data_IF_863231859203
#
_entry.id   IF_863231859203
#
_cell.length_a   1.000
_cell.length_b   1.000
_cell.length_c   1.000
_cell.angle_alpha   90.00
_cell.angle_beta   90.00
_cell.angle_gamma   90.00
#
_symmetry.space_group_name_H-M   'P 1'
#
loop_
_entity.id
_entity.type
_entity.pdbx_description
1 polymer ?
#
# COMPACT_ATOMS: atom_id res chain seq x y z
N UNK A 1 32.62 -13.86 13.84
CA UNK A 1 32.65 -13.39 12.99
C UNK A 1 32.18 -11.82 12.61
N UNK A 2 32.77 -10.38 12.49
CA UNK A 2 32.63 -9.14 12.68
C UNK A 2 31.84 -8.81 11.30
N UNK A 3 30.42 -7.92 11.50
CA UNK A 3 30.02 -8.10 10.06
C UNK A 3 30.10 -6.37 10.17
N UNK A 4 29.96 -5.39 8.67
CA UNK A 4 30.20 -4.77 8.74
C UNK A 4 29.31 -4.28 7.38
N UNK A 5 28.91 -3.19 7.72
CA UNK A 5 27.91 -2.09 6.52
C UNK A 5 28.86 -0.53 6.13
N UNK A 6 29.13 -0.47 5.01
CA UNK A 6 29.82 0.84 5.05
C UNK A 6 31.24 1.01 6.02
N UNK A 7 31.02 1.90 7.09
CA UNK A 7 32.03 1.75 8.14
C UNK A 7 31.19 1.50 9.74
N UNK A 8 30.03 1.17 9.70
CA UNK A 8 29.64 0.67 11.14
C UNK A 8 29.17 -0.26 10.71
N UNK A 9 29.98 -1.04 12.57
CA UNK A 9 29.75 -2.55 12.78
C UNK A 9 28.73 -3.15 13.20
N UNK A 10 27.76 -3.58 12.77
CA UNK A 10 26.78 -4.23 13.04
C UNK A 10 26.98 -5.18 14.66
N UNK A 11 25.93 -4.69 15.66
CA UNK A 11 26.34 -4.79 16.81
C UNK A 11 24.48 -6.12 17.02
N UNK A 12 23.92 -6.44 16.47
CA UNK A 12 22.81 -6.80 16.69
C UNK A 12 21.78 -7.29 14.95
N UNK A 13 21.15 -8.50 15.19
CA UNK A 13 20.25 -8.33 13.75
C UNK A 13 19.34 -7.45 13.34
N UNK A 14 18.65 -6.24 14.40
CA UNK A 14 17.70 -5.90 14.33
C UNK A 14 18.62 -4.12 13.07
N UNK A 15 19.73 -4.20 13.96
CA UNK A 15 20.77 -2.98 13.04
C UNK A 15 21.58 -3.85 11.87
N UNK A 16 21.50 -4.97 11.35
CA UNK A 16 21.99 -5.40 10.16
C UNK A 16 20.87 -5.40 9.18
N UNK A 17 19.36 -5.37 9.57
CA UNK A 17 18.07 -5.07 8.65
C UNK A 17 18.38 -2.90 8.19
N UNK A 18 18.29 -2.88 9.74
CA UNK A 18 18.03 -1.15 9.49
C UNK A 18 19.16 -0.86 8.47
N UNK A 19 20.57 -0.83 8.74
CA UNK A 19 22.18 -0.80 7.97
C UNK A 19 21.58 -1.37 6.65
N UNK A 20 20.89 -2.12 6.57
CA UNK A 20 20.70 -2.88 4.85
C UNK A 20 20.38 -2.36 4.02
N UNK A 21 18.92 -2.09 5.06
CA UNK A 21 17.25 -2.40 4.10
C UNK A 21 17.35 -0.45 3.94
N UNK A 22 17.87 0.04 5.20
CA UNK A 22 17.70 1.68 5.58
C UNK A 22 16.00 1.39 6.65
N UNK A 23 15.56 2.83 7.52
CA UNK A 23 14.44 2.13 8.09
C UNK A 23 13.78 1.97 7.27
N UNK A 24 12.54 1.38 8.11
CA UNK A 24 11.21 0.78 7.70
C UNK A 24 10.49 1.73 7.37
N UNK A 25 10.41 3.22 7.94
CA UNK A 25 9.71 4.55 7.73
C UNK A 25 10.54 5.11 6.26
N UNK A 26 8.97 4.06 5.98
CA UNK A 26 8.32 4.72 4.39
C UNK A 26 8.68 6.12 4.64
N UNK A 27 9.12 7.03 3.61
CA UNK A 27 9.64 8.52 3.06
C UNK A 27 7.77 9.17 3.85
N UNK A 28 7.59 10.04 4.08
CA UNK A 28 6.78 10.68 4.38
C UNK A 28 5.84 10.96 3.06
N UNK A 29 4.58 10.57 2.88
CA UNK A 29 4.28 9.77 1.86
C UNK A 29 2.75 9.20 1.77
N UNK A 30 2.04 9.10 1.02
CA UNK A 30 0.74 8.70 0.90
C UNK A 30 0.61 6.85 1.34
N UNK A 31 -0.20 6.45 2.05
CA UNK A 31 -0.21 5.36 2.41
C UNK A 31 -1.15 4.53 1.07
N UNK A 32 -0.26 3.52 0.57
CA UNK A 32 -0.82 2.95 -0.45
C UNK A 32 -1.73 1.82 0.02
N UNK A 33 -1.35 1.02 1.07
CA UNK A 33 -2.44 0.24 1.41
C UNK A 33 -3.94 0.91 1.84
N UNK A 34 -4.23 1.76 1.92
CA UNK A 34 -4.87 2.80 2.22
C UNK A 34 -5.98 2.76 0.88
N UNK A 35 -5.16 3.18 -0.20
CA UNK A 35 -6.25 2.95 -1.45
C UNK A 35 -6.19 1.87 -2.55
N UNK A 36 -4.66 1.20 -2.51
CA UNK A 36 -4.91 -0.36 -3.36
C UNK A 36 -5.69 -1.02 -2.70
N UNK A 37 -5.91 -1.08 -1.03
CA UNK A 37 -6.14 -2.31 -0.08
C UNK A 37 -5.07 -3.12 0.49
N UNK A 38 -4.96 -3.37 1.37
CA UNK A 38 -3.99 -4.81 1.61
C UNK A 38 -3.56 -5.68 0.61
N UNK A 39 -2.21 -6.12 0.61
CA UNK A 39 -1.80 -7.61 0.01
C UNK A 39 -2.73 -8.96 0.39
N UNK A 40 -2.83 -8.69 1.90
CA UNK A 40 -3.23 -9.79 2.54
C UNK A 40 -4.70 -9.82 2.49
N UNK A 41 -5.01 -10.86 3.16
CA UNK A 41 -7.19 -11.19 2.84
C UNK A 41 -7.69 -9.72 3.93
N UNK A 42 -8.65 -8.78 2.92
CA UNK A 42 -9.33 -8.19 4.33
C UNK A 42 -10.96 -8.58 4.38
N UNK A 43 -11.44 -7.83 5.05
CA UNK A 43 -12.77 -8.18 5.80
C UNK A 43 -13.62 -7.65 4.96
N UNK A 44 -15.11 -7.56 4.07
CA UNK A 44 -15.86 -7.19 3.18
C UNK A 44 -16.29 -5.25 4.79
N UNK A 45 -16.34 -5.57 5.87
CA UNK A 45 -16.77 -4.30 6.86
C UNK A 45 -15.21 -3.85 6.86
N UNK A 46 -13.90 -4.39 7.01
CA UNK A 46 -12.55 -3.39 6.30
C UNK A 46 -12.73 -2.63 5.45
N UNK A 47 -12.92 -3.56 4.38
CA UNK A 47 -13.51 -2.90 3.18
C UNK A 47 -13.55 -1.76 2.93
N UNK A 48 -14.79 -1.74 3.41
CA UNK A 48 -15.84 -0.86 3.39
C UNK A 48 -15.46 0.57 4.12
N UNK A 49 -15.27 0.35 5.56
CA UNK A 49 -14.31 1.17 6.32
C UNK A 49 -12.79 1.98 5.72
N UNK A 50 -12.46 0.78 5.08
CA UNK A 50 -10.98 1.73 3.89
C UNK A 50 -11.07 2.66 3.18
N UNK A 51 -12.19 1.98 2.51
CA UNK A 51 -12.79 2.86 0.82
C UNK A 51 -13.77 4.21 1.58
N UNK A 52 -14.23 4.44 2.44
CA UNK A 52 -15.18 5.32 3.41
C UNK A 52 -14.01 6.51 3.41
N UNK A 53 -12.81 5.96 4.24
CA UNK A 53 -11.60 6.54 4.36
C UNK A 53 -10.64 7.68 3.69
N UNK A 54 -10.63 6.21 2.41
CA UNK A 54 -10.18 6.45 0.89
C UNK A 54 -10.47 7.88 0.36
N UNK A 55 -11.83 7.86 0.31
CA UNK A 55 -13.03 8.51 -0.34
C UNK A 55 -12.67 10.03 0.51
N UNK A 56 -12.61 10.05 1.98
CA UNK A 56 -12.35 11.37 2.10
C UNK A 56 -10.98 11.99 2.20
N UNK A 57 -10.20 11.00 2.62
CA UNK A 57 -8.76 11.84 2.01
C UNK A 57 -8.50 11.90 0.63
N UNK A 58 -8.95 11.50 0.10
CA UNK A 58 -9.02 12.17 -1.46
C UNK A 58 -9.55 13.43 -1.90
N UNK A 59 -10.79 13.60 -1.04
CA UNK A 59 -11.67 14.86 -1.13
C UNK A 59 -10.84 16.18 -0.11
N UNK A 60 -10.09 15.51 0.73
CA UNK A 60 -9.00 17.01 1.38
C UNK A 60 -8.32 17.02 0.33
N UNK A 61 -6.92 15.73 0.02
CA UNK A 61 -6.16 16.51 -1.06
C UNK A 61 -6.06 17.32 -2.14
N UNK A 62 -7.68 17.11 -2.86
CA UNK A 62 -8.61 17.97 -3.98
C UNK A 62 -8.73 19.24 -2.78
N UNK A 63 -9.27 19.04 -2.09
CA UNK A 63 -9.76 20.74 -1.68
C UNK A 63 -8.67 21.66 -1.19
N UNK A 64 -7.10 20.92 -1.12
CA UNK A 64 -6.11 21.25 -0.46
C UNK A 64 -5.46 22.15 -1.87
N UNK A 65 -5.73 20.91 -3.22
CA UNK A 65 -4.82 21.30 -4.40
C UNK A 65 -5.49 22.53 -5.12
N UNK A 66 -7.06 22.57 -4.72
CA UNK A 66 -8.07 23.74 -5.27
C UNK A 66 -7.41 24.85 -4.09
N UNK A 67 -6.94 25.07 -3.15
CA UNK A 67 -6.35 25.86 -2.31
C UNK A 67 -5.16 26.77 -2.78
N UNK A 68 -4.08 25.68 -3.69
CA UNK A 68 -2.85 26.12 -4.21
C UNK A 68 -1.72 25.25 -3.83
N UNK A 69 -1.91 24.18 -3.35
CA UNK A 69 -1.26 23.28 -2.75
C UNK A 69 -1.07 22.27 -4.12
N UNK A 70 0.13 22.34 -5.31
CA UNK A 70 0.07 21.41 -6.32
C UNK A 70 0.73 19.75 -5.71
N UNK A 71 1.19 19.88 -4.67
CA UNK A 71 1.70 18.63 -4.37
C UNK A 71 0.13 17.86 -3.79
N UNK A 72 -0.93 18.47 -3.11
CA UNK A 72 -1.78 17.53 -3.02
C UNK A 72 -2.68 17.63 -3.76
N UNK A 73 -3.09 18.37 -5.01
CA UNK A 73 -3.40 17.69 -6.02
C UNK A 73 -2.91 16.67 -6.88
N UNK A 74 -1.50 16.98 -7.01
CA UNK A 74 -0.67 15.38 -7.55
C UNK A 74 -0.91 14.28 -7.13
N UNK A 75 -1.33 14.15 -5.55
CA UNK A 75 -1.50 13.46 -4.42
C UNK A 75 -2.67 13.28 -4.63
N UNK A 76 -3.68 13.76 -4.46
CA UNK A 76 -4.68 13.45 -5.11
C UNK A 76 -5.86 12.54 -6.60
N UNK A 77 -4.79 13.27 -7.21
CA UNK A 77 -5.06 12.27 -8.55
C UNK A 77 -4.22 10.85 -8.64
N UNK A 78 -2.83 10.78 -7.49
CA UNK A 78 -2.38 9.36 -7.57
C UNK A 78 -3.28 8.76 -6.87
N UNK A 79 -3.42 9.06 -5.55
CA UNK A 79 -4.37 8.34 -4.66
C UNK A 79 -5.82 7.64 -5.03
N UNK A 80 -6.53 8.25 -6.31
CA UNK A 80 -7.32 7.81 -6.97
C UNK A 80 -7.05 7.03 -8.00
N UNK A 81 -6.20 7.19 -8.77
CA UNK A 81 -4.90 5.96 -9.51
C UNK A 81 -5.41 4.78 -8.85
N UNK A 82 -4.80 4.90 -7.84
CA UNK A 82 -4.36 3.63 -7.19
C UNK A 82 -5.35 3.20 -6.33
N UNK A 83 -6.59 3.70 -6.45
CA UNK A 83 -8.01 2.79 -5.87
C UNK A 83 -8.58 2.11 -7.11
N UNK A 84 -8.03 1.92 -8.24
CA UNK A 84 -8.68 1.34 -9.24
C UNK A 84 -7.61 0.08 -9.39
N UNK A 85 -6.28 0.18 -9.13
CA UNK A 85 -5.69 -0.88 -9.10
C UNK A 85 -5.85 -2.09 -7.53
N UNK A 86 -5.38 -3.59 -8.90
CA UNK A 86 -6.04 -4.67 -7.30
C UNK A 86 -4.49 -5.55 -7.95
N UNK A 87 -4.20 -5.68 -6.99
CA UNK A 87 -3.20 -6.57 -6.46
C UNK A 87 -3.00 -8.20 -7.36
N UNK A 88 -1.98 -8.06 -7.87
CA UNK A 88 -2.20 -9.06 -9.20
C UNK A 88 -2.26 -10.61 -8.27
N UNK A 89 -1.59 -10.68 -6.85
CA UNK A 89 -2.18 -11.95 -6.14
C UNK A 89 -3.37 -12.49 -5.77
N UNK A 90 -4.17 -10.97 -5.85
CA UNK A 90 -6.17 -11.78 -5.37
C UNK A 90 -6.99 -11.65 -6.80
N UNK A 91 -5.97 -10.91 -7.96
CA UNK A 91 -6.66 -11.25 -9.13
C UNK A 91 -6.76 -12.75 -9.43
N UNK A 92 -5.38 -13.38 -9.15
CA UNK A 92 -5.29 -14.76 -9.77
C UNK A 92 -6.02 -15.74 -8.55
N UNK A 93 -6.15 -15.45 -7.47
CA UNK A 93 -7.23 -16.10 -6.29
C UNK A 93 -8.67 -16.31 -7.29
N UNK A 94 -9.11 -14.73 -7.48
CA UNK A 94 -10.25 -15.34 -8.10
C UNK A 94 -10.58 -15.48 -9.24
N UNK A 95 -9.30 -15.28 -10.10
CA UNK A 95 -9.62 -16.00 -11.40
C UNK A 95 -9.67 -17.78 -10.89
N UNK A 96 -8.43 -18.19 -10.30
CA UNK A 96 -8.83 -19.60 -10.07
C UNK A 96 -9.85 -20.14 -9.06
N UNK A 97 -10.93 -19.52 -8.65
CA UNK A 97 -12.36 -19.86 -7.72
C UNK A 97 -13.28 -19.95 -9.29
N UNK A 98 -12.96 -19.03 -10.39
CA UNK A 98 -14.00 -19.28 -11.26
C UNK A 98 -14.01 -20.35 -12.05
N UNK A 99 -12.81 -21.24 -12.10
CA UNK A 99 -12.64 -22.63 -12.87
C UNK A 99 -12.93 -23.59 -12.19
N UNK A 100 -13.73 -23.69 -11.15
CA UNK A 100 -13.61 -24.63 -10.44
C UNK A 100 -15.65 -24.84 -10.11
N UNK A 101 -16.27 -24.56 -11.14
CA UNK A 101 -17.80 -24.82 -11.20
C UNK A 101 -18.24 -25.13 -12.42
N UNK A 102 -17.78 -26.81 -12.38
CA UNK A 102 -18.17 -27.45 -14.03
C UNK A 102 -18.36 -28.84 -13.65
N UNK A 103 -19.04 -29.61 -13.05
CA UNK A 103 -19.33 -30.84 -12.31
C UNK A 103 -20.14 -31.29 -13.77
N UNK A 104 -19.94 -32.19 -14.39
CA UNK A 104 -19.84 -33.33 -14.34
C UNK A 104 -21.25 -33.81 -13.89
N UNK A 105 -22.10 -34.37 -14.79
CA UNK A 105 -23.33 -35.00 -13.94
C UNK A 105 -23.85 -35.38 -15.62
#
# INVERSE_FOLDING_TARGET
MRTYIGTHQVLSPAEFDELALGFDELPLGLDRDLFRGPLTHESPEGRAARLDVAREVIADLAAEGEGGDEIAAWDALYADALTRTVPFLRAAQSAGRSSGAGEAA
#
